data_IF_600939151884
#
_entry.id   IF_600939151884
#
_cell.length_a   1.000
_cell.length_b   1.000
_cell.length_c   1.000
_cell.angle_alpha   90.00
_cell.angle_beta   90.00
_cell.angle_gamma   90.00
#
_symmetry.space_group_name_H-M   'P 1'
#
loop_
_entity.id
_entity.type
_entity.pdbx_description
1 polymer ?
#
# COMPACT_ATOMS: atom_id res chain seq x y z
N UNK A 1 4.14 1.41 -29.17
CA UNK A 1 2.95 0.33 -28.24
C UNK A 1 3.22 0.84 -27.09
N UNK A 2 1.60 1.11 -26.49
CA UNK A 2 1.79 1.72 -25.34
C UNK A 2 1.34 0.59 -24.60
N UNK A 3 1.96 0.13 -23.61
CA UNK A 3 1.45 -0.88 -22.51
C UNK A 3 0.65 -0.45 -21.89
N UNK A 4 -0.75 -0.81 -21.63
CA UNK A 4 -1.65 -0.61 -20.66
C UNK A 4 -1.46 -1.49 -19.29
N UNK A 5 0.06 -0.64 -18.55
CA UNK A 5 -0.90 -1.48 -17.52
C UNK A 5 -1.65 -1.40 -16.56
N UNK A 6 -2.35 -2.16 -16.29
CA UNK A 6 -3.66 -2.45 -15.25
C UNK A 6 -3.09 -1.65 -14.08
N UNK A 7 -3.75 -0.36 -14.08
CA UNK A 7 -3.52 0.58 -12.81
C UNK A 7 -4.40 0.35 -11.70
N UNK A 8 -4.63 -1.01 -11.18
CA UNK A 8 -5.66 -0.78 -9.77
C UNK A 8 -4.69 -1.28 -9.03
N UNK A 9 -5.15 0.20 -8.16
CA UNK A 9 -4.12 0.73 -6.98
C UNK A 9 -4.21 -0.30 -5.68
N UNK A 10 -3.18 -0.76 -4.87
CA UNK A 10 -3.16 -2.00 -3.96
C UNK A 10 -3.59 -1.20 -2.55
N UNK A 11 -4.50 -2.09 -2.30
CA UNK A 11 -5.83 -1.69 -1.28
C UNK A 11 -4.92 -2.20 0.21
N UNK A 12 -5.52 -1.02 1.06
CA UNK A 12 -5.01 -1.84 2.15
C UNK A 12 -5.53 -2.87 3.10
N UNK A 13 -4.64 -3.95 4.06
CA UNK A 13 -5.21 -5.31 4.03
C UNK A 13 -6.68 -5.15 4.90
N UNK A 14 -7.42 -5.90 4.19
CA UNK A 14 -9.08 -6.43 5.09
C UNK A 14 -8.62 -6.06 6.83
N UNK A 15 -9.51 -5.22 7.52
CA UNK A 15 -9.85 -5.26 8.83
C UNK A 15 -10.62 -7.02 8.62
N UNK A 16 -11.45 -7.61 8.28
CA UNK A 16 -12.16 -8.64 8.10
C UNK A 16 -11.72 -10.26 8.14
N UNK A 17 -10.21 -9.65 7.23
CA UNK A 17 -9.15 -10.64 7.37
C UNK A 17 -7.82 -10.90 7.88
N UNK A 18 -7.67 -9.47 8.57
CA UNK A 18 -6.88 -9.12 9.99
C UNK A 18 -7.28 -8.28 10.82
N UNK A 19 -6.80 -9.03 11.71
CA UNK A 19 -7.67 -7.87 12.57
C UNK A 19 -6.65 -6.70 12.91
N UNK A 20 -7.50 -5.13 13.75
CA UNK A 20 -6.78 -4.30 13.38
C UNK A 20 -5.62 -3.68 13.95
N UNK A 21 -5.42 -4.65 15.11
CA UNK A 21 -4.31 -4.75 16.39
C UNK A 21 -3.05 -5.56 15.91
N UNK A 22 -2.96 -6.23 14.38
CA UNK A 22 -1.94 -7.44 13.79
C UNK A 22 -1.70 -6.43 12.74
N UNK A 23 -0.37 -7.12 12.18
CA UNK A 23 0.34 -7.01 10.92
C UNK A 23 1.05 -5.31 10.55
N UNK A 24 1.51 -5.05 9.60
CA UNK A 24 2.66 -3.87 9.83
C UNK A 24 2.02 -2.78 10.16
N UNK A 25 2.31 -2.03 10.86
CA UNK A 25 2.35 -0.44 11.46
C UNK A 25 2.66 0.91 10.74
N UNK A 26 2.20 0.73 9.00
CA UNK A 26 2.27 1.25 8.36
C UNK A 26 1.37 2.25 8.55
N UNK A 27 1.00 3.55 7.70
CA UNK A 27 0.28 4.64 7.64
C UNK A 27 -1.11 4.07 7.10
N UNK A 28 -2.29 4.00 7.83
CA UNK A 28 -3.60 3.29 6.89
C UNK A 28 -3.41 2.16 6.41
N UNK A 29 -2.53 0.95 6.75
CA UNK A 29 -1.85 -0.31 6.36
C UNK A 29 -1.68 -0.34 5.01
N UNK A 30 -1.55 1.07 4.45
CA UNK A 30 -0.70 0.94 2.89
C UNK A 30 0.64 -0.02 3.14
N UNK A 31 1.19 -0.60 1.84
CA UNK A 31 2.21 -1.60 1.72
C UNK A 31 3.64 -0.07 1.88
N UNK A 32 4.54 -0.64 2.38
CA UNK A 32 6.15 0.15 2.26
C UNK A 32 6.09 0.21 0.93
N UNK A 33 7.17 0.96 0.61
CA UNK A 33 7.67 1.65 -0.68
C UNK A 33 8.66 0.43 -1.52
N UNK A 34 9.24 -0.22 -0.29
CA UNK A 34 9.95 -1.67 -0.58
C UNK A 34 9.26 -2.85 -0.79
N UNK A 35 7.81 -2.60 -0.43
CA UNK A 35 6.99 -3.70 -1.36
C UNK A 35 6.69 -3.43 -2.42
N UNK A 36 6.37 -2.65 -3.48
CA UNK A 36 6.02 -2.23 -4.48
C UNK A 36 7.10 -1.92 -5.70
N UNK A 37 6.56 -2.00 -7.12
CA UNK A 37 7.49 -1.69 -8.22
C UNK A 37 7.46 -0.64 -8.73
N UNK A 38 6.06 -0.04 -8.19
CA UNK A 38 6.45 1.42 -8.95
C UNK A 38 4.89 2.18 -7.92
N UNK A 39 5.35 3.57 -7.67
CA UNK A 39 4.46 4.11 -6.44
C UNK A 39 4.48 5.84 -7.31
N UNK A 40 2.88 6.21 -7.05
CA UNK A 40 2.79 7.13 -8.00
C UNK A 40 2.53 8.52 -6.65
N UNK A 41 1.94 7.99 -5.43
CA UNK A 41 1.79 8.88 -4.40
C UNK A 41 2.50 7.95 -3.27
N UNK A 42 3.21 8.77 -2.00
CA UNK A 42 3.99 8.69 -1.07
C UNK A 42 3.43 9.34 0.41
N UNK A 43 3.56 8.57 1.16
CA UNK A 43 3.12 9.45 2.97
C UNK A 43 4.41 9.21 3.44
N UNK A 44 4.89 9.94 3.85
CA UNK A 44 6.76 10.53 4.26
C UNK A 44 6.16 11.04 6.08
N UNK A 45 6.43 10.73 6.94
CA UNK A 45 6.48 11.27 8.13
C UNK A 45 7.87 11.80 8.26
N UNK A 46 7.92 13.07 8.95
CA UNK A 46 8.74 13.75 9.29
C UNK A 46 8.68 14.04 11.01
N UNK A 47 9.47 13.45 11.87
CA UNK A 47 8.82 13.56 12.86
C UNK A 47 8.72 15.12 14.03
#
# INVERSE_FOLDING_TARGET
MKIKKDKTPIQPVSGTKVPRFAGPSTFARLPELRDVESCDVAIVGVP
#
